data_IF_373457208793
#
_entry.id   IF_373457208793
#
_cell.length_a   1.000
_cell.length_b   1.000
_cell.length_c   1.000
_cell.angle_alpha   90.00
_cell.angle_beta   90.00
_cell.angle_gamma   90.00
#
_symmetry.space_group_name_H-M   'P 1'
#
loop_
_entity.id
_entity.type
_entity.pdbx_description
1 polymer ?
#
# COMPACT_ATOMS: atom_id res chain seq x y z
N UNK A 1 5.42 -30.08 -25.81
CA UNK A 1 5.45 -31.03 -24.65
C UNK A 1 4.42 -30.11 -23.16
N UNK A 2 3.05 -30.51 -23.22
CA UNK A 2 2.02 -29.82 -22.31
C UNK A 2 2.94 -29.76 -20.66
N UNK A 3 3.07 -28.04 -20.55
CA UNK A 3 3.46 -28.78 -19.01
C UNK A 3 2.53 -28.78 -17.90
N UNK A 4 3.16 -29.43 -16.79
CA UNK A 4 1.95 -30.33 -15.60
C UNK A 4 1.07 -28.46 -15.79
N UNK A 5 -0.21 -28.66 -14.83
CA UNK A 5 -0.95 -27.48 -14.83
C UNK A 5 -0.27 -27.28 -13.02
N UNK A 6 0.63 -27.68 -12.22
CA UNK A 6 1.09 -27.50 -11.26
C UNK A 6 2.50 -26.33 -11.97
N UNK A 7 2.99 -26.17 -12.81
CA UNK A 7 4.50 -25.89 -13.09
C UNK A 7 3.59 -24.58 -14.08
N UNK A 8 2.56 -24.56 -14.50
CA UNK A 8 1.59 -23.58 -15.40
C UNK A 8 1.09 -22.30 -14.06
N UNK A 9 0.64 -22.73 -13.14
CA UNK A 9 0.53 -21.86 -12.17
C UNK A 9 1.63 -20.96 -11.32
N UNK A 10 2.32 -21.75 -11.16
CA UNK A 10 3.98 -21.21 -10.77
C UNK A 10 4.55 -20.12 -11.82
N UNK A 11 4.17 -20.28 -12.80
CA UNK A 11 4.76 -19.68 -14.50
C UNK A 11 3.72 -18.34 -13.62
N UNK A 12 2.18 -18.91 -14.07
CA UNK A 12 1.24 -17.69 -13.70
C UNK A 12 1.72 -16.78 -12.55
N UNK A 13 1.71 -17.31 -11.07
CA UNK A 13 2.06 -16.20 -10.20
C UNK A 13 3.29 -15.69 -10.06
N UNK A 14 4.23 -16.33 -10.56
CA UNK A 14 5.44 -15.40 -11.58
C UNK A 14 5.46 -14.81 -11.92
N UNK A 15 4.25 -14.38 -13.70
CA UNK A 15 4.35 -13.18 -14.13
C UNK A 15 3.54 -12.13 -13.29
N UNK A 16 2.57 -12.73 -12.49
CA UNK A 16 1.60 -12.10 -12.27
C UNK A 16 2.64 -10.61 -10.96
N UNK A 17 3.09 -12.12 -10.37
CA UNK A 17 4.09 -10.90 -9.43
C UNK A 17 5.25 -10.06 -9.71
N UNK A 18 5.86 -10.42 -10.79
CA UNK A 18 6.29 -9.75 -12.27
C UNK A 18 6.08 -8.08 -12.55
N UNK A 19 4.49 -8.60 -12.85
CA UNK A 19 3.71 -7.39 -13.20
C UNK A 19 3.23 -6.23 -11.84
N UNK A 20 3.04 -6.83 -11.20
CA UNK A 20 3.20 -5.89 -9.84
C UNK A 20 4.53 -5.02 -9.49
N UNK A 21 5.64 -5.55 -9.22
CA UNK A 21 7.08 -5.10 -9.18
C UNK A 21 6.79 -4.23 -10.18
N UNK A 22 6.74 -4.53 -11.72
CA UNK A 22 7.29 -3.34 -12.75
C UNK A 22 6.61 -2.45 -12.25
N UNK A 23 4.76 -2.66 -12.01
CA UNK A 23 3.95 -1.92 -11.86
C UNK A 23 4.41 -0.45 -10.65
N UNK A 24 4.94 -1.31 -9.80
CA UNK A 24 5.15 -0.72 -8.39
C UNK A 24 6.76 0.41 -8.83
N UNK A 25 7.85 -0.09 -9.40
CA UNK A 25 8.95 1.00 -9.95
C UNK A 25 8.49 1.74 -10.74
N UNK A 26 7.71 1.61 -11.52
CA UNK A 26 6.77 2.87 -12.52
C UNK A 26 6.42 4.08 -11.37
N UNK A 27 5.98 3.25 -10.65
CA UNK A 27 5.11 4.79 -9.86
C UNK A 27 5.89 5.13 -8.92
N UNK A 28 7.23 4.58 -8.46
CA UNK A 28 8.35 4.86 -8.19
C UNK A 28 9.18 6.42 -8.50
N UNK A 29 9.04 5.49 -9.34
CA UNK A 29 10.44 7.11 -10.93
C UNK A 29 9.34 7.82 -11.30
N UNK A 30 8.08 7.88 -11.69
CA UNK A 30 6.85 9.06 -11.38
C UNK A 30 6.78 9.99 -10.72
N UNK A 31 7.12 9.02 -9.46
CA UNK A 31 7.17 9.73 -8.08
C UNK A 31 8.41 10.96 -7.40
N UNK A 32 9.11 9.79 -7.90
CA UNK A 32 10.98 10.51 -8.07
C UNK A 32 11.04 11.54 -9.13
N UNK A 33 10.56 11.61 -10.20
CA UNK A 33 10.68 12.92 -11.62
C UNK A 33 9.66 14.27 -10.55
N UNK A 34 8.68 14.21 -9.84
CA UNK A 34 7.44 15.13 -9.03
C UNK A 34 8.03 15.87 -8.45
N UNK A 35 8.82 14.63 -7.82
CA UNK A 35 9.68 14.94 -6.20
C UNK A 35 10.56 16.68 -6.79
N UNK A 36 12.08 15.66 -7.75
CA UNK A 36 12.72 16.46 -8.43
C UNK A 36 12.56 17.49 -8.97
N UNK A 37 11.34 17.73 -9.59
CA UNK A 37 10.54 18.96 -10.61
C UNK A 37 10.39 19.64 -9.31
N UNK A 38 10.18 19.37 -7.99
CA UNK A 38 9.56 20.56 -7.40
C UNK A 38 8.15 20.76 -7.87
N UNK A 39 7.22 20.33 -8.17
CA UNK A 39 6.41 19.96 -8.90
C UNK A 39 5.24 19.10 -7.71
N UNK A 40 5.77 18.56 -6.67
CA UNK A 40 5.56 17.93 -5.61
C UNK A 40 4.70 18.81 -5.07
N UNK A 41 3.62 18.57 -5.16
CA UNK A 41 2.54 19.74 -4.25
C UNK A 41 1.89 18.82 -3.16
N UNK A 42 2.08 19.19 -2.10
CA UNK A 42 1.02 18.17 -1.13
C UNK A 42 -0.63 18.95 -1.16
N UNK A 43 -1.20 17.99 -1.38
CA UNK A 43 -2.80 18.13 -0.83
C UNK A 43 -3.13 18.10 0.50
N UNK A 44 -2.60 18.73 0.81
CA UNK A 44 -3.29 19.16 2.32
C UNK A 44 -4.51 19.11 2.76
N UNK A 45 -5.28 18.55 2.98
CA UNK A 45 -6.81 18.44 3.66
C UNK A 45 -6.92 18.01 5.10
N UNK A 46 -8.53 18.29 5.84
CA UNK A 46 -8.50 17.61 7.28
C UNK A 46 -8.95 15.86 7.19
N UNK A 47 -8.06 15.58 7.48
CA UNK A 47 -7.64 14.07 7.62
C UNK A 47 -7.96 13.47 9.00
N UNK A 48 -8.62 12.55 9.38
CA UNK A 48 -9.13 11.85 10.67
C UNK A 48 -7.98 10.56 10.42
N UNK A 49 -6.56 10.56 11.42
CA UNK A 49 -5.90 9.35 11.95
C UNK A 49 -6.72 8.33 12.19
N UNK A 50 -7.98 8.51 13.09
CA UNK A 50 -8.75 7.41 13.39
C UNK A 50 -9.49 6.21 12.37
N UNK A 51 -9.56 7.22 10.92
CA UNK A 51 -10.39 6.20 9.76
C UNK A 51 -9.06 5.99 9.49
N UNK A 52 -8.09 6.37 9.07
CA UNK A 52 -6.88 6.33 8.03
C UNK A 52 -5.92 5.34 8.81
N UNK A 53 -6.16 5.09 10.00
CA UNK A 53 -5.56 3.59 10.64
C UNK A 53 -6.31 2.98 10.42
N UNK A 54 -7.53 2.57 10.61
CA UNK A 54 -8.80 1.68 10.33
C UNK A 54 -8.64 1.12 8.95
N UNK A 55 -8.34 1.84 7.86
CA UNK A 55 -8.50 1.62 6.43
C UNK A 55 -6.77 0.18 6.51
N UNK A 56 -6.11 1.21 7.16
CA UNK A 56 -4.27 0.62 7.11
C UNK A 56 -4.94 -0.76 7.81
N UNK A 57 -5.41 -1.01 8.56
CA UNK A 57 -5.57 -2.01 9.72
C UNK A 57 -6.50 -3.46 8.31
N UNK A 58 -7.38 -3.06 7.77
CA UNK A 58 -8.09 -3.62 7.02
C UNK A 58 -7.25 -4.24 5.91
N UNK A 59 -6.36 -3.30 5.34
CA UNK A 59 -5.92 -4.06 4.36
C UNK A 59 -4.82 -4.98 4.75
N UNK A 60 -4.15 -5.36 5.72
CA UNK A 60 -3.13 -5.94 6.38
C UNK A 60 -4.03 -7.28 7.61
N UNK A 61 -5.60 -7.10 7.85
CA UNK A 61 -6.02 -8.12 8.50
C UNK A 61 -6.01 -9.27 7.71
N UNK A 62 -6.01 -9.76 6.57
CA UNK A 62 -5.78 -10.94 6.03
C UNK A 62 -4.63 -11.91 6.58
N UNK A 63 -3.42 -10.50 5.94
CA UNK A 63 -2.88 -11.23 6.39
C UNK A 63 -1.72 -11.88 7.72
N UNK A 64 -2.36 -10.99 8.23
CA UNK A 64 -2.12 -11.40 9.81
C UNK A 64 -3.13 -12.34 10.41
N UNK A 65 -3.84 -12.92 10.29
CA UNK A 65 -5.18 -13.62 10.71
C UNK A 65 -4.29 -14.95 9.47
N UNK A 66 -3.81 -15.19 8.11
CA UNK A 66 -3.08 -15.88 8.29
C UNK A 66 -1.72 -16.36 9.04
N UNK A 67 -1.48 -15.40 9.15
CA UNK A 67 0.52 -15.29 9.84
C UNK A 67 -0.62 -15.60 11.82
N UNK A 68 -1.35 -15.76 12.04
CA UNK A 68 -2.15 -15.48 13.30
C UNK A 68 -1.48 -14.50 14.83
N UNK A 69 -1.44 -13.20 13.72
CA UNK A 69 -0.44 -12.19 14.61
C UNK A 69 -2.07 -11.20 14.79
N UNK A 70 -2.10 -10.72 16.64
CA UNK A 70 -2.81 -10.39 16.52
C UNK A 70 -2.72 -8.34 16.45
N UNK A 71 -3.37 -7.58 15.69
CA UNK A 71 -3.54 -6.42 15.85
C UNK A 71 -3.92 -5.64 16.98
N UNK A 72 -3.27 -4.68 17.81
CA UNK A 72 -4.19 -4.03 18.79
C UNK A 72 -3.82 -2.25 18.30
N UNK A 73 -5.03 -2.11 18.61
CA UNK A 73 -4.74 -0.14 18.37
C UNK A 73 -5.24 -0.06 19.31
N UNK A 74 -4.61 1.27 20.26
CA UNK A 74 -4.81 2.05 21.42
C UNK A 74 -4.85 3.76 20.73
N UNK A 75 -5.96 4.17 20.50
CA UNK A 75 -5.93 5.52 20.33
C UNK A 75 -7.14 6.33 21.26
N UNK A 76 -5.94 7.86 21.71
CA UNK A 76 -6.87 8.66 22.60
C UNK A 76 -7.71 9.32 21.27
N UNK A 77 -8.56 10.22 21.25
CA UNK A 77 -9.43 10.87 20.35
C UNK A 77 -8.29 12.00 20.08
N UNK A 78 -8.25 11.83 18.87
CA UNK A 78 -7.29 12.52 17.94
C UNK A 78 -8.33 13.86 17.90
N UNK A 79 -7.97 15.17 17.32
CA UNK A 79 -8.36 16.52 16.35
C UNK A 79 -8.00 15.79 15.00
N UNK A 80 -8.92 16.31 13.83
CA UNK A 80 -8.41 16.22 12.94
C UNK A 80 -7.07 16.99 12.66
N UNK A 81 -6.30 16.10 11.81
CA UNK A 81 -5.05 16.59 11.50
C UNK A 81 -4.69 17.34 9.90
N UNK A 82 -4.05 18.08 9.55
CA UNK A 82 -3.91 18.89 8.55
C UNK A 82 -2.47 17.80 7.81
N UNK A 83 -2.84 17.19 6.72
CA UNK A 83 -2.05 16.50 5.39
C UNK A 83 -2.22 15.80 4.71
N UNK A 84 -1.48 15.52 3.81
CA UNK A 84 -1.83 14.65 2.59
C UNK A 84 -1.81 13.40 3.13
N UNK A 85 -3.44 12.86 2.58
CA UNK A 85 -3.43 11.14 3.06
C UNK A 85 -3.07 10.38 2.13
N UNK A 86 -3.02 10.57 1.42
CA UNK A 86 -2.17 9.54 -0.15
C UNK A 86 -0.83 9.58 0.29
N UNK A 87 0.10 10.33 0.78
CA UNK A 87 1.48 10.24 0.63
C UNK A 87 1.20 10.02 2.57
N UNK A 88 0.44 9.73 3.76
CA UNK A 88 0.04 9.53 4.49
C UNK A 88 0.56 8.24 4.82
N UNK A 89 -0.71 7.78 3.63
CA UNK A 89 -1.02 6.19 3.37
C UNK A 89 0.05 5.57 2.89
N UNK A 90 0.88 6.03 2.40
CA UNK A 90 2.26 5.12 1.56
C UNK A 90 3.22 4.84 2.74
N UNK A 91 3.90 5.42 3.73
CA UNK A 91 4.29 5.44 4.59
C UNK A 91 3.83 4.36 5.74
#
# INVERSE_FOLDING_TARGET
PDLPLADQQQYLEAVVKETVRLSHLITQVLNLERYESGRARLNIAELSVETMLQDAIAGIEPIAQEKQIQIQTKLAPLALLQGDRDLLAQV
#
